data_IF_530742026114
#
_entry.id   IF_530742026114
#
_cell.length_a   1.000
_cell.length_b   1.000
_cell.length_c   1.000
_cell.angle_alpha   90.00
_cell.angle_beta   90.00
_cell.angle_gamma   90.00
#
_symmetry.space_group_name_H-M   'P 1'
#
loop_
_entity.id
_entity.type
_entity.pdbx_description
1 polymer ?
#
# COMPACT_ATOMS: atom_id res chain seq x y z
N UNK A 1 -6.84 -28.91 12.74
CA UNK A 1 -5.32 -29.36 12.15
C UNK A 1 -4.50 -28.23 13.31
N UNK A 2 -4.46 -26.61 12.43
CA UNK A 2 -4.59 -25.82 13.72
C UNK A 2 -5.30 -25.84 14.83
N UNK A 3 -4.83 -25.44 16.08
CA UNK A 3 -5.38 -25.41 17.63
C UNK A 3 -5.53 -24.25 17.93
N UNK A 4 -4.51 -22.98 17.99
CA UNK A 4 -4.44 -22.01 18.31
C UNK A 4 -4.19 -21.16 17.00
N UNK A 5 -4.81 -20.02 17.20
CA UNK A 5 -4.45 -18.96 15.92
C UNK A 5 -3.26 -18.27 16.50
N UNK A 6 -2.51 -17.78 17.60
CA UNK A 6 -1.22 -17.49 17.87
C UNK A 6 -1.96 -16.04 18.18
N UNK A 7 -0.90 -14.87 18.43
CA UNK A 7 -0.77 -13.50 18.42
C UNK A 7 -1.30 -12.61 17.91
N UNK A 8 -2.04 -11.52 18.26
CA UNK A 8 -2.88 -10.72 17.62
C UNK A 8 -1.49 -9.43 16.47
N UNK A 9 -1.83 -9.58 15.24
CA UNK A 9 -1.04 -9.17 14.44
C UNK A 9 -1.03 -7.51 14.73
N UNK A 10 -2.07 -6.66 15.32
CA UNK A 10 -2.80 -5.52 15.07
C UNK A 10 -1.77 -4.87 16.32
N UNK A 11 -0.83 -5.60 17.17
CA UNK A 11 0.25 -5.00 17.65
C UNK A 11 1.50 -4.77 16.92
N UNK A 12 1.62 -5.47 15.71
CA UNK A 12 2.75 -5.43 14.57
C UNK A 12 2.55 -4.06 14.01
N UNK A 13 1.11 -3.94 13.49
CA UNK A 13 0.99 -2.81 12.53
C UNK A 13 0.74 -1.42 13.09
N UNK A 14 0.51 -1.49 14.41
CA UNK A 14 0.20 0.17 15.17
C UNK A 14 1.39 0.42 15.72
N UNK A 15 3.01 -0.58 15.31
CA UNK A 15 3.72 -0.32 15.90
C UNK A 15 4.92 0.89 14.79
N UNK A 16 5.61 1.87 15.67
CA UNK A 16 6.69 2.49 14.89
C UNK A 16 7.83 1.77 14.41
N UNK A 17 7.73 1.33 13.09
CA UNK A 17 8.70 0.72 12.72
C UNK A 17 9.57 1.89 11.80
N UNK A 18 11.02 0.92 11.70
CA UNK A 18 11.94 2.06 10.44
C UNK A 18 11.22 2.56 9.35
N UNK A 19 11.21 3.33 8.40
CA UNK A 19 10.98 3.22 6.87
C UNK A 19 11.57 2.76 6.23
N UNK A 20 12.57 2.18 6.13
CA UNK A 20 13.15 0.99 5.26
C UNK A 20 12.65 -0.15 5.26
N UNK A 21 11.73 -0.58 6.42
CA UNK A 21 10.86 -1.42 5.83
C UNK A 21 10.21 -1.89 5.10
N UNK A 22 9.85 -1.11 4.57
CA UNK A 22 9.18 -0.80 2.61
C UNK A 22 9.67 -1.22 2.04
N UNK A 23 11.40 -1.24 2.10
CA UNK A 23 11.99 -1.41 0.76
C UNK A 23 12.06 -2.89 0.12
N UNK A 24 11.71 -3.07 -1.07
CA UNK A 24 11.65 -4.67 -1.51
C UNK A 24 13.25 -5.39 -1.35
N UNK A 25 13.86 -4.58 -1.36
CA UNK A 25 15.54 -4.78 -2.12
C UNK A 25 16.27 -4.22 -0.75
N UNK A 26 15.46 -4.55 0.56
CA UNK A 26 16.45 -5.06 1.65
C UNK A 26 17.20 -5.94 2.01
N UNK A 27 18.85 -5.81 2.51
CA UNK A 27 19.03 -6.32 2.58
C UNK A 27 19.14 -7.63 3.97
N UNK A 28 19.68 -8.85 3.83
CA UNK A 28 19.53 -9.47 5.19
C UNK A 28 20.31 -8.86 6.18
N UNK A 29 21.35 -8.23 6.29
CA UNK A 29 22.03 -7.65 7.02
C UNK A 29 21.64 -6.77 7.30
N UNK A 30 20.92 -5.84 6.81
CA UNK A 30 19.87 -4.69 7.41
C UNK A 30 18.99 -5.15 7.73
N UNK A 31 18.20 -6.20 8.17
CA UNK A 31 17.12 -7.05 8.31
C UNK A 31 17.81 -7.39 9.65
N UNK A 32 18.72 -8.02 9.98
CA UNK A 32 19.71 -7.66 11.27
C UNK A 32 19.87 -6.61 12.14
N UNK A 33 20.22 -5.66 11.32
CA UNK A 33 20.55 -4.36 12.10
C UNK A 33 19.15 -3.91 13.08
N UNK A 34 17.96 -3.92 11.88
CA UNK A 34 16.91 -3.42 12.15
C UNK A 34 16.35 -4.20 14.18
N UNK A 35 17.18 -5.42 14.35
CA UNK A 35 16.78 -6.04 15.69
C UNK A 35 17.44 -4.75 16.72
N UNK A 36 18.55 -4.16 16.70
CA UNK A 36 19.10 -2.74 17.21
C UNK A 36 17.82 -1.84 17.05
N UNK A 37 17.82 -1.63 16.47
CA UNK A 37 16.97 -0.30 16.13
C UNK A 37 14.94 -0.37 16.95
N UNK A 38 14.85 -1.21 16.79
CA UNK A 38 13.19 -1.66 17.39
C UNK A 38 13.41 -2.15 18.76
N UNK A 39 14.54 -2.19 19.73
CA UNK A 39 14.20 -2.71 20.84
C UNK A 39 13.54 -1.72 21.91
N UNK A 40 13.66 -0.80 21.58
CA UNK A 40 12.79 0.44 22.27
C UNK A 40 11.04 0.27 22.31
N UNK A 41 10.45 -0.78 21.64
CA UNK A 41 9.27 -0.83 21.37
C UNK A 41 8.61 -2.72 21.40
N UNK A 42 10.04 -3.35 21.34
CA UNK A 42 9.58 -4.67 21.81
C UNK A 42 10.58 -5.23 22.50
N UNK A 43 10.18 -5.93 23.52
CA UNK A 43 11.48 -7.18 24.43
C UNK A 43 11.87 -7.90 23.29
N UNK A 44 11.22 -8.60 22.50
CA UNK A 44 12.11 -9.17 21.29
C UNK A 44 12.01 -8.74 20.20
N UNK A 45 12.34 -8.18 18.85
CA UNK A 45 11.79 -7.44 17.72
C UNK A 45 11.82 -7.99 17.16
N UNK A 46 13.00 -9.44 17.27
CA UNK A 46 13.11 -10.57 16.07
C UNK A 46 11.33 -11.01 14.81
N UNK A 47 10.76 -11.29 15.90
CA UNK A 47 9.68 -11.95 15.18
C UNK A 47 9.02 -10.54 14.43
N UNK A 48 8.38 -9.79 15.52
CA UNK A 48 7.91 -8.67 14.82
C UNK A 48 8.30 -8.01 13.28
N UNK A 49 9.59 -7.98 13.63
CA UNK A 49 10.11 -7.77 12.30
C UNK A 49 10.01 -8.10 10.84
N UNK A 50 10.07 -9.80 11.34
CA UNK A 50 9.97 -10.73 10.07
C UNK A 50 8.50 -10.54 9.51
N UNK A 51 7.49 -10.75 10.80
CA UNK A 51 6.16 -10.43 10.27
C UNK A 51 5.75 -9.32 9.66
N UNK A 52 6.55 -8.07 10.04
CA UNK A 52 5.91 -6.97 9.04
C UNK A 52 6.48 -7.23 8.02
N UNK A 53 7.58 -7.22 7.45
CA UNK A 53 8.64 -7.82 6.51
C UNK A 53 7.49 -8.53 5.30
N UNK A 54 6.75 -9.86 5.83
CA UNK A 54 6.36 -10.72 5.05
C UNK A 54 4.76 -10.20 5.03
N UNK A 55 4.37 -9.37 5.77
CA UNK A 55 3.02 -8.73 5.65
C UNK A 55 3.27 -7.75 4.36
N UNK A 56 4.20 -7.06 4.52
CA UNK A 56 4.59 -5.99 3.80
C UNK A 56 4.61 -6.56 1.93
N UNK A 57 5.41 -8.27 1.70
CA UNK A 57 5.42 -8.60 0.75
C UNK A 57 4.40 -9.27 0.06
N UNK A 58 4.18 -9.65 1.19
CA UNK A 58 2.35 -10.78 0.57
C UNK A 58 1.63 -9.67 0.79
N UNK A 59 1.64 -8.16 0.68
CA UNK A 59 0.87 -7.13 0.90
C UNK A 59 -0.62 -7.80 1.53
N UNK A 60 -0.75 -8.24 2.60
CA UNK A 60 -1.69 -8.28 3.55
C UNK A 60 -2.50 -7.03 4.33
N UNK A 61 -3.64 -7.21 4.75
CA UNK A 61 -3.91 -6.44 5.51
C UNK A 61 -3.57 -6.76 6.42
N UNK A 62 -4.54 -5.34 7.51
CA UNK A 62 -3.83 -4.80 8.82
C UNK A 62 -4.46 -6.89 10.17
N UNK A 63 -5.53 -7.73 9.57
CA UNK A 63 -5.78 -8.64 9.93
C UNK A 63 -4.73 -10.12 9.86
N UNK A 64 -3.35 -9.78 8.59
CA UNK A 64 -2.59 -10.48 8.63
C UNK A 64 -3.35 -11.38 6.90
N UNK A 65 -4.28 -11.16 6.22
CA UNK A 65 -5.42 -11.87 5.37
C UNK A 65 -5.18 -11.16 3.74
N UNK A 66 -5.21 -11.88 2.92
CA UNK A 66 -5.41 -11.97 1.46
C UNK A 66 -5.72 -12.70 0.67
N UNK A 67 -7.16 -12.96 0.18
CA UNK A 67 -7.29 -14.26 -1.39
C UNK A 67 -6.74 -15.31 -0.88
N UNK A 68 -7.74 -15.30 0.63
CA UNK A 68 -7.90 -16.84 0.99
C UNK A 68 -6.21 -17.64 1.43
N UNK A 69 -5.18 -16.63 1.95
CA UNK A 69 -3.88 -16.17 2.44
C UNK A 69 -4.29 -15.76 3.48
N UNK A 70 -3.33 -16.58 4.70
CA UNK A 70 -3.42 -15.94 6.09
C UNK A 70 -2.06 -15.87 6.41
N UNK A 71 -1.31 -15.19 7.37
CA UNK A 71 -0.24 -15.10 8.42
C UNK A 71 -0.52 -14.81 9.67
N UNK A 72 0.25 -16.04 9.87
CA UNK A 72 -0.02 -15.92 11.58
C UNK A 72 1.30 -15.66 12.14
N UNK A 73 0.99 -15.31 13.97
CA UNK A 73 2.21 -15.22 14.47
C UNK A 73 1.89 -16.29 15.95
N UNK A 74 2.55 -17.24 16.44
CA UNK A 74 2.82 -17.77 17.20
C UNK A 74 1.86 -18.91 16.85
N UNK A 75 0.78 -19.15 16.16
CA UNK A 75 0.29 -20.10 15.82
C UNK A 75 0.51 -21.74 16.59
N UNK A 76 -0.44 -22.40 17.45
CA UNK A 76 -0.26 -23.76 17.68
C UNK A 76 -0.74 -24.55 16.18
N UNK A 77 -0.49 -25.99 15.80
CA UNK A 77 -0.80 -27.22 15.38
C UNK A 77 -0.68 -28.47 16.46
N UNK A 78 -1.44 -28.96 16.25
CA UNK A 78 -1.18 -30.59 16.11
C UNK A 78 -0.43 -31.33 15.50
N UNK A 79 0.73 -31.97 15.88
CA UNK A 79 1.30 -32.58 15.22
C UNK A 79 1.35 -34.17 15.14
N UNK A 80 1.91 -35.03 14.63
CA UNK A 80 1.39 -36.54 14.35
C UNK A 80 1.56 -37.47 15.40
N UNK A 81 2.88 -36.80 16.89
CA UNK A 81 2.73 -37.74 17.85
C UNK A 81 1.53 -37.26 18.76
N UNK A 82 0.78 -36.36 18.13
CA UNK A 82 -0.78 -36.16 19.01
C UNK A 82 -0.32 -34.82 20.01
N UNK A 83 0.90 -34.59 19.85
CA UNK A 83 1.20 -33.22 20.83
C UNK A 83 1.06 -31.90 19.94
N UNK A 84 0.76 -30.87 20.87
CA UNK A 84 0.67 -29.48 20.01
C UNK A 84 2.16 -28.96 19.87
N UNK A 85 2.47 -28.50 18.58
CA UNK A 85 3.52 -28.03 18.35
C UNK A 85 3.37 -26.17 17.95
N UNK A 86 4.20 -25.14 18.54
CA UNK A 86 4.30 -23.83 18.61
C UNK A 86 5.15 -23.63 17.19
N UNK A 87 5.08 -23.20 16.06
CA UNK A 87 5.78 -22.09 15.32
C UNK A 87 5.79 -20.42 15.07
N UNK A 88 6.83 -20.04 14.91
CA UNK A 88 6.99 -18.42 15.49
C UNK A 88 5.83 -17.92 14.39
N UNK A 89 6.16 -18.23 12.77
CA UNK A 89 5.63 -17.31 11.97
C UNK A 89 5.09 -19.04 10.82
N UNK A 90 3.17 -18.58 10.31
CA UNK A 90 3.01 -19.54 9.55
C UNK A 90 2.31 -18.74 8.54
N UNK A 91 2.44 -18.99 7.45
CA UNK A 91 1.53 -18.99 6.19
C UNK A 91 0.28 -19.95 6.18
N UNK A 92 -0.15 -19.63 5.47
CA UNK A 92 -1.87 -20.55 5.44
C UNK A 92 -2.43 -20.35 3.85
N UNK A 93 -3.13 -21.31 3.27
CA UNK A 93 -4.32 -20.88 2.20
C UNK A 93 -5.29 -21.78 2.37
N UNK A 94 -6.75 -21.13 2.29
CA UNK A 94 -7.73 -22.31 2.25
C UNK A 94 -7.37 -23.01 3.87
N UNK A 95 -6.92 -22.35 4.65
CA UNK A 95 -6.77 -23.19 5.96
C UNK A 95 -5.78 -24.05 6.26
N UNK A 96 -5.07 -24.56 5.10
CA UNK A 96 -3.95 -25.42 5.24
C UNK A 96 -2.43 -24.36 5.60
N UNK A 97 -1.74 -25.00 6.25
CA UNK A 97 -0.40 -24.41 6.30
C UNK A 97 0.37 -24.89 5.38
N UNK A 98 0.81 -23.91 4.25
CA UNK A 98 1.81 -23.96 2.99
C UNK A 98 3.29 -23.32 3.62
N UNK A 99 3.48 -22.66 4.60
CA UNK A 99 5.20 -22.29 4.96
C UNK A 99 5.30 -22.00 6.39
N UNK A 100 6.32 -22.85 6.65
CA UNK A 100 6.33 -22.42 8.59
C UNK A 100 8.06 -22.16 8.92
N UNK A 101 8.17 -21.18 9.44
CA UNK A 101 9.24 -19.95 9.92
C UNK A 101 9.38 -19.74 11.41
N UNK A 102 11.21 -20.65 11.36
CA UNK A 102 11.08 -20.43 12.79
C UNK A 102 12.19 -19.53 13.10
N UNK A 103 12.00 -19.10 13.73
CA UNK A 103 13.22 -17.54 13.93
C UNK A 103 14.01 -17.30 15.59
N UNK A 104 14.96 -17.09 15.47
CA UNK A 104 16.21 -17.22 16.39
C UNK A 104 17.22 -16.04 15.64
N UNK A 105 17.25 -15.59 17.79
CA UNK A 105 17.81 -14.16 17.73
C UNK A 105 19.54 -14.66 18.13
N UNK A 106 19.78 -15.83 18.64
CA UNK A 106 20.80 -16.31 18.40
C UNK A 106 21.21 -17.67 18.54
N UNK A 107 22.28 -18.42 17.81
CA UNK A 107 22.59 -19.19 18.59
C UNK A 107 22.67 -20.18 19.84
N UNK A 108 21.76 -21.05 20.61
CA UNK A 108 21.59 -21.09 21.69
C UNK A 108 21.40 -22.97 22.27
N UNK A 109 21.18 -22.90 23.22
CA UNK A 109 20.58 -24.18 24.06
C UNK A 109 19.09 -24.17 24.44
N UNK A 110 18.32 -24.48 24.11
CA UNK A 110 17.35 -24.67 24.56
C UNK A 110 16.78 -25.49 25.43
N UNK A 111 15.58 -25.67 25.80
CA UNK A 111 14.95 -26.73 26.82
C UNK A 111 14.02 -27.56 26.83
N UNK A 112 14.13 -28.63 26.50
CA UNK A 112 13.18 -29.74 26.30
C UNK A 112 11.74 -29.78 26.98
N UNK A 113 10.66 -29.56 26.28
CA UNK A 113 8.99 -29.59 26.74
C UNK A 113 8.74 -31.01 26.97
N UNK A 114 7.75 -31.14 28.06
CA UNK A 114 7.42 -32.73 27.80
C UNK A 114 6.58 -32.99 26.39
N UNK A 115 6.13 -32.18 25.62
CA UNK A 115 5.91 -32.63 24.39
C UNK A 115 7.45 -32.99 22.97
N UNK A 116 8.53 -32.21 24.06
CA UNK A 116 9.50 -32.34 22.81
C UNK A 116 9.70 -34.01 23.25
N UNK A 117 10.10 -34.61 24.16
CA UNK A 117 10.76 -35.78 24.71
C UNK A 117 10.03 -37.24 24.43
N UNK A 118 8.87 -36.81 23.28
CA UNK A 118 8.46 -37.94 22.43
C UNK A 118 8.34 -38.15 21.03
N UNK A 119 8.80 -36.40 20.66
CA UNK A 119 9.05 -36.78 19.13
C UNK A 119 10.34 -37.95 18.70
N UNK A 120 9.84 -38.45 17.34
CA UNK A 120 10.63 -39.28 17.30
C UNK A 120 12.01 -38.93 16.43
N UNK A 121 12.18 -37.46 16.12
CA UNK A 121 13.74 -36.88 16.03
C UNK A 121 14.21 -36.45 17.19
N UNK A 122 13.58 -36.07 18.33
CA UNK A 122 14.20 -36.08 19.44
C UNK A 122 14.63 -37.39 20.27
N UNK A 123 14.03 -38.42 19.75
CA UNK A 123 14.42 -39.81 20.50
C UNK A 123 15.58 -40.11 19.31
N UNK A 124 15.58 -40.22 18.20
CA UNK A 124 16.78 -40.38 17.30
C UNK A 124 18.34 -39.99 17.95
N UNK A 125 17.98 -38.95 18.32
CA UNK A 125 19.54 -37.94 18.83
C UNK A 125 19.44 -37.81 20.60
N UNK A 126 18.46 -38.36 21.58
CA UNK A 126 18.30 -38.59 23.01
C UNK A 126 19.79 -38.93 23.26
N UNK A 127 21.06 -39.61 22.68
CA UNK A 127 22.32 -39.93 22.88
C UNK A 127 23.07 -39.09 23.28
N UNK A 128 22.59 -37.78 22.02
CA UNK A 128 23.56 -36.48 21.76
C UNK A 128 23.03 -35.29 22.96
N UNK A 129 22.27 -35.93 23.58
CA UNK A 129 21.62 -34.70 24.90
C UNK A 129 21.80 -35.10 25.71
N UNK A 130 22.98 -34.44 26.40
CA UNK A 130 23.62 -34.23 27.82
C UNK A 130 22.54 -35.08 29.42
N UNK A 131 21.31 -34.34 28.88
CA UNK A 131 20.00 -34.99 29.98
C UNK A 131 18.65 -34.70 28.99
N UNK A 132 18.58 -36.00 29.36
CA UNK A 132 17.50 -36.73 28.03
C UNK A 132 16.19 -36.57 29.36
N UNK A 133 15.69 -35.47 29.89
CA UNK A 133 14.32 -35.40 30.81
C UNK A 133 13.64 -34.01 30.52
N UNK A 134 12.99 -33.77 31.16
CA UNK A 134 12.18 -32.57 31.28
C UNK A 134 13.37 -31.39 31.54
N UNK A 135 13.13 -30.00 30.43
CA UNK A 135 14.08 -28.63 30.87
C UNK A 135 15.60 -29.60 30.88
N UNK A 136 15.87 -30.31 29.90
CA UNK A 136 17.04 -31.25 29.31
C UNK A 136 17.34 -29.93 28.40
N UNK A 137 18.75 -29.78 28.21
CA UNK A 137 19.66 -28.95 27.82
C UNK A 137 19.47 -29.52 26.18
N UNK A 138 19.00 -28.68 25.18
CA UNK A 138 18.80 -29.37 23.77
C UNK A 138 19.09 -28.35 23.07
N UNK A 139 20.15 -28.28 21.68
CA UNK A 139 20.12 -27.73 20.65
C UNK A 139 18.69 -27.14 20.17
N UNK A 140 18.71 -26.07 19.78
CA UNK A 140 17.65 -25.34 19.70
C UNK A 140 17.18 -25.47 18.29
N UNK A 141 18.00 -26.03 17.32
CA UNK A 141 17.73 -26.13 15.70
C UNK A 141 17.56 -27.53 15.73
N UNK A 142 17.90 -28.48 17.19
CA UNK A 142 17.19 -29.98 17.21
C UNK A 142 16.08 -29.88 17.23
N UNK A 143 15.90 -29.06 18.30
CA UNK A 143 14.26 -29.22 18.92
C UNK A 143 13.19 -28.32 17.89
N UNK A 144 13.81 -27.09 17.19
CA UNK A 144 12.59 -26.78 16.23
C UNK A 144 12.16 -27.71 15.19
N UNK A 145 13.67 -28.02 14.65
CA UNK A 145 13.46 -29.19 13.30
C UNK A 145 12.22 -30.06 13.98
N UNK A 146 12.63 -30.68 15.23
CA UNK A 146 11.73 -31.41 15.56
C UNK A 146 10.69 -31.69 15.70
N UNK A 147 10.22 -30.49 16.03
CA UNK A 147 8.74 -29.56 16.33
C UNK A 147 8.05 -29.49 14.80
N UNK A 148 8.80 -29.49 14.27
CA UNK A 148 8.83 -28.95 12.31
C UNK A 148 8.16 -30.21 12.08
N UNK A 149 9.13 -31.07 11.80
CA UNK A 149 8.84 -32.50 11.08
C UNK A 149 7.11 -33.27 12.04
N UNK A 150 7.36 -33.32 13.17
CA UNK A 150 6.38 -33.94 13.90
C UNK A 150 4.79 -32.65 13.30
N UNK A 151 4.72 -31.79 12.94
CA UNK A 151 4.13 -31.01 12.36
C UNK A 151 3.50 -31.60 10.75
N UNK A 152 4.42 -31.16 10.05
CA UNK A 152 4.54 -32.50 8.73
C UNK A 152 4.46 -33.88 8.26
N UNK A 153 4.32 -34.30 9.71
CA UNK A 153 3.83 -35.52 9.93
C UNK A 153 2.42 -35.67 9.59
N UNK A 154 1.34 -34.73 10.11
CA UNK A 154 -0.21 -34.43 10.54
C UNK A 154 -0.56 -33.79 9.22
N UNK A 155 0.13 -33.41 8.42
CA UNK A 155 -0.43 -32.45 7.14
C UNK A 155 -0.08 -32.62 5.71
N UNK A 156 -0.34 -32.02 5.11
CA UNK A 156 0.25 -31.80 4.01
C UNK A 156 1.54 -31.41 3.98
N UNK A 157 2.53 -31.83 3.57
CA UNK A 157 3.67 -31.35 3.70
C UNK A 157 3.84 -29.98 2.95
N UNK A 158 4.62 -29.31 3.98
CA UNK A 158 4.51 -27.76 4.15
C UNK A 158 6.46 -27.45 3.81
N UNK A 159 6.62 -26.43 3.10
CA UNK A 159 7.80 -25.90 2.84
C UNK A 159 8.45 -24.94 4.75
N UNK A 160 9.51 -25.12 4.65
CA UNK A 160 10.00 -24.31 6.12
C UNK A 160 11.40 -24.00 6.06
N UNK A 161 11.62 -22.92 6.69
CA UNK A 161 13.00 -22.36 7.24
C UNK A 161 13.14 -22.09 8.38
N UNK A 162 14.34 -21.92 8.62
CA UNK A 162 14.87 -21.00 9.94
C UNK A 162 15.57 -19.84 9.47
N UNK A 163 15.21 -18.94 10.40
CA UNK A 163 15.79 -17.75 10.18
C UNK A 163 16.51 -17.42 11.30
N UNK A 164 17.83 -17.09 10.88
CA UNK A 164 18.87 -16.92 12.25
C UNK A 164 19.53 -15.56 12.10
N UNK A 165 19.48 -14.44 13.18
CA UNK A 165 19.94 -13.71 12.80
C UNK A 165 21.50 -13.34 13.51
N UNK A 166 21.74 -13.96 13.74
CA UNK A 166 23.38 -14.42 14.18
C UNK A 166 23.76 -15.58 13.37
N UNK A 167 25.39 -14.82 13.09
CA UNK A 167 26.34 -16.05 13.13
C UNK A 167 26.36 -17.50 13.64
N UNK A 168 26.24 -18.66 13.18
CA UNK A 168 26.33 -20.04 13.71
C UNK A 168 27.83 -20.40 14.47
N UNK A 169 27.92 -20.53 15.31
CA UNK A 169 29.75 -21.22 15.57
C UNK A 169 29.72 -22.69 15.11
N UNK A 170 28.85 -23.24 15.48
CA UNK A 170 28.36 -24.62 14.73
C UNK A 170 27.97 -25.07 13.75
N UNK A 171 27.94 -25.34 12.63
CA UNK A 171 27.21 -25.65 11.57
C UNK A 171 26.90 -26.86 11.26
N UNK A 172 27.64 -27.83 12.16
CA UNK A 172 26.97 -29.57 11.92
C UNK A 172 25.41 -29.74 11.81
N UNK A 173 24.66 -28.88 12.62
CA UNK A 173 23.47 -29.48 12.61
C UNK A 173 22.54 -28.72 11.19
N UNK A 174 22.53 -27.56 11.05
CA UNK A 174 22.46 -26.75 9.93
C UNK A 174 22.12 -27.48 8.53
N UNK A 175 24.14 -27.83 8.77
CA UNK A 175 24.33 -28.98 7.55
C UNK A 175 23.53 -30.12 7.28
N UNK A 176 23.49 -30.88 8.81
CA UNK A 176 23.29 -32.35 8.77
C UNK A 176 21.56 -32.10 8.25
N UNK A 177 20.85 -31.07 8.51
CA UNK A 177 19.51 -31.26 8.60
C UNK A 177 19.07 -30.68 7.12
N UNK A 178 19.87 -29.50 6.96
CA UNK A 178 19.64 -28.93 5.13
C UNK A 178 19.76 -30.16 4.32
N UNK A 179 20.54 -31.38 4.33
CA UNK A 179 20.48 -32.50 3.53
C UNK A 179 19.60 -33.80 3.66
N UNK A 180 19.13 -33.84 5.07
CA UNK A 180 18.54 -34.87 5.49
C UNK A 180 17.22 -34.90 5.66
N UNK A 181 16.45 -33.21 5.39
CA UNK A 181 15.22 -32.97 5.44
C UNK A 181 14.76 -31.66 4.37
N UNK A 182 13.55 -31.80 3.88
CA UNK A 182 13.24 -30.73 3.24
C UNK A 182 12.91 -29.44 4.73
N UNK A 183 13.98 -29.00 4.64
CA UNK A 183 14.14 -27.63 5.72
C UNK A 183 15.06 -26.78 5.25
N UNK A 184 15.14 -25.38 4.94
CA UNK A 184 16.22 -24.34 4.75
C UNK A 184 16.50 -23.17 5.82
N UNK A 185 17.75 -22.85 5.93
CA UNK A 185 18.39 -21.66 6.84
C UNK A 185 18.42 -20.96 6.00
N UNK A 186 18.65 -19.73 6.63
CA UNK A 186 18.59 -17.99 5.97
C UNK A 186 19.21 -17.57 7.31
N UNK A 187 20.48 -16.75 6.44
CA UNK A 187 21.57 -16.27 7.82
C UNK A 187 21.78 -14.71 7.31
N UNK A 188 20.91 -13.90 8.48
CA UNK A 188 21.05 -12.77 8.35
C UNK A 188 22.23 -11.82 8.48
N UNK A 189 23.04 -12.12 10.05
CA UNK A 189 24.30 -11.01 10.43
C UNK A 189 25.33 -11.44 8.93
N UNK A 190 26.11 -10.60 8.46
CA UNK A 190 27.12 -10.20 7.63
C UNK A 190 26.29 -10.56 5.66
N UNK A 191 25.29 -10.43 5.98
CA UNK A 191 24.77 -11.38 4.65
C UNK A 191 24.20 -10.35 3.40
N UNK A 192 24.61 -9.82 2.56
CA UNK A 192 24.60 -8.55 1.62
C UNK A 192 23.25 -8.67 0.89
N UNK A 193 22.68 -10.13 0.81
CA UNK A 193 21.60 -10.52 -0.56
C UNK A 193 20.59 -9.88 0.26
N UNK A 194 19.65 -9.76 -1.13
CA UNK A 194 18.36 -8.89 -0.79
C UNK A 194 17.82 -10.20 0.12
N UNK A 195 16.45 -9.58 1.14
CA UNK A 195 16.18 -10.79 1.95
C UNK A 195 15.45 -11.71 1.56
N UNK A 196 14.55 -11.05 0.45
CA UNK A 196 13.26 -11.82 -0.12
C UNK A 196 13.51 -12.53 -1.18
N UNK A 197 14.09 -12.17 -2.09
CA UNK A 197 15.22 -12.83 -2.75
C UNK A 197 15.91 -14.36 -2.37
N UNK A 198 16.58 -14.25 -1.52
CA UNK A 198 17.13 -15.60 -0.52
C UNK A 198 15.99 -16.18 0.32
N UNK A 199 14.86 -15.78 0.48
CA UNK A 199 13.84 -16.33 0.64
C UNK A 199 12.96 -17.20 -0.66
N UNK A 200 12.79 -16.44 -1.44
CA UNK A 200 12.43 -16.87 -2.82
C UNK A 200 13.22 -18.48 -2.97
N UNK A 201 14.20 -18.32 -3.09
CA UNK A 201 15.12 -19.21 -3.34
C UNK A 201 14.83 -20.23 -2.55
N UNK A 202 14.94 -20.09 -0.88
CA UNK A 202 14.88 -21.36 0.00
C UNK A 202 13.19 -21.77 0.55
N UNK A 203 12.82 -21.16 0.10
CA UNK A 203 10.96 -21.17 -0.32
C UNK A 203 10.31 -20.92 -1.57
N UNK A 204 11.02 -21.91 -2.57
CA UNK A 204 10.27 -21.89 -4.31
C UNK A 204 8.91 -21.37 -4.46
N UNK A 205 7.82 -22.30 -3.33
CA UNK A 205 6.36 -22.26 -3.95
C UNK A 205 6.12 -20.49 -3.27
N UNK A 206 7.10 -19.44 -2.31
CA UNK A 206 6.52 -18.26 -1.88
C UNK A 206 6.18 -17.44 -3.24
N UNK A 207 7.28 -17.52 -4.01
CA UNK A 207 7.05 -16.94 -5.17
C UNK A 207 5.51 -17.27 -6.42
N UNK A 208 5.09 -18.32 -5.72
CA UNK A 208 3.94 -18.13 -6.70
C UNK A 208 2.80 -17.74 -6.10
N UNK A 209 3.10 -17.61 -4.23
CA UNK A 209 1.93 -16.49 -3.34
C UNK A 209 2.43 -14.90 -3.90
N UNK A 210 3.64 -14.70 -4.34
CA UNK A 210 3.88 -13.08 -4.51
C UNK A 210 3.62 -13.20 -5.96
N UNK A 211 2.36 -12.19 -5.91
CA UNK A 211 1.70 -11.91 -7.71
C UNK A 211 2.75 -10.83 -8.06
N UNK A 212 3.07 -11.20 -9.23
CA UNK A 212 4.23 -10.67 -9.87
C UNK A 212 4.63 -9.50 -9.62
N UNK A 213 5.92 -9.35 -9.02
CA UNK A 213 6.57 -8.21 -8.52
C UNK A 213 7.62 -7.87 -10.26
N UNK A 214 7.50 -9.12 -10.50
CA UNK A 214 8.68 -8.73 -12.11
C UNK A 214 8.13 -9.47 -13.28
N UNK A 215 7.01 -10.45 -13.02
CA UNK A 215 6.71 -11.56 -14.42
C UNK A 215 5.48 -10.75 -15.12
N UNK A 216 5.03 -9.31 -14.43
CA UNK A 216 3.90 -8.45 -15.43
C UNK A 216 4.85 -7.12 -15.90
N UNK A 217 6.13 -7.12 -15.60
CA UNK A 217 7.28 -6.23 -15.34
C UNK A 217 8.55 -6.28 -16.32
N UNK A 218 8.67 -7.47 -17.29
CA UNK A 218 9.24 -7.28 -18.71
C UNK A 218 9.83 -6.61 -18.99
N UNK A 219 10.87 -5.78 -19.53
CA UNK A 219 10.90 -4.79 -20.88
C UNK A 219 10.30 -4.54 -21.59
N UNK A 220 9.03 -3.62 -21.69
CA UNK A 220 8.82 -3.20 -22.72
C UNK A 220 8.73 -1.81 -22.52
N UNK A 221 9.58 -1.46 -23.49
CA UNK A 221 9.90 -0.11 -23.35
C UNK A 221 8.51 0.75 -23.57
N UNK A 222 8.49 1.79 -22.56
CA UNK A 222 7.64 2.73 -22.38
C UNK A 222 6.56 2.62 -23.25
N UNK A 223 5.20 2.51 -22.79
CA UNK A 223 3.88 2.69 -23.45
C UNK A 223 2.39 2.77 -22.28
N UNK A 224 3.03 4.30 -22.12
CA UNK A 224 1.71 4.81 -20.91
C UNK A 224 0.39 3.98 -20.93
N UNK A 225 -0.14 2.79 -20.43
CA UNK A 225 -1.68 3.06 -19.84
C UNK A 225 -1.69 2.89 -18.44
N UNK A 226 -2.57 4.13 -17.69
CA UNK A 226 -3.00 4.52 -16.90
C UNK A 226 -2.96 3.44 -15.86
N UNK A 227 -3.05 1.88 -15.51
CA UNK A 227 -3.84 1.16 -14.72
C UNK A 227 -2.23 0.52 -13.43
N UNK A 228 -2.69 0.71 -12.10
CA UNK A 228 -1.99 0.32 -11.47
C UNK A 228 -1.04 1.21 -10.43
N UNK A 229 0.04 0.43 -8.99
CA UNK A 229 0.34 1.52 -8.51
C UNK A 229 1.76 1.86 -9.57
N UNK A 230 1.60 3.34 -9.15
CA UNK A 230 2.49 4.18 -9.90
C UNK A 230 3.99 4.28 -9.00
N UNK A 231 5.21 4.67 -10.04
CA UNK A 231 6.59 4.17 -9.46
C UNK A 231 7.58 5.43 -8.95
N UNK A 232 6.73 6.56 -9.33
CA UNK A 232 6.99 8.09 -9.03
C UNK A 232 6.22 9.03 -9.60
N UNK A 233 6.66 10.73 -9.31
CA UNK A 233 5.22 11.55 -9.48
C UNK A 233 4.26 11.51 -9.03
N UNK A 234 3.47 12.54 -9.18
CA UNK A 234 1.94 12.72 -8.15
C UNK A 234 1.40 11.63 -8.19
N UNK A 235 1.42 10.70 -9.47
CA UNK A 235 0.25 9.52 -8.85
C UNK A 235 1.04 8.81 -8.03
N UNK A 236 2.30 8.56 -8.02
CA UNK A 236 2.74 7.85 -6.97
C UNK A 236 2.17 8.41 -5.74
N UNK A 237 2.41 9.61 -5.23
CA UNK A 237 2.52 10.60 -4.04
C UNK A 237 1.23 10.46 -3.60
N UNK A 238 -0.18 10.43 -4.64
CA UNK A 238 -1.35 10.64 -4.44
C UNK A 238 -1.88 9.74 -3.84
N UNK A 239 -1.39 8.32 -4.73
CA UNK A 239 -1.71 6.85 -3.90
C UNK A 239 -1.15 6.96 -2.47
N UNK A 240 0.15 7.14 -2.67
CA UNK A 240 0.47 6.88 -0.93
C UNK A 240 -0.46 7.83 -0.04
N UNK A 241 -0.50 9.46 -0.17
CA UNK A 241 -1.78 9.53 0.73
C UNK A 241 -2.73 9.08 1.24
N UNK A 242 -3.62 8.74 -0.54
CA UNK A 242 -4.88 8.40 -0.17
C UNK A 242 -4.82 7.12 0.22
N UNK A 243 -3.87 6.19 0.80
CA UNK A 243 -3.96 4.84 1.08
C UNK A 243 -2.91 4.81 2.56
N UNK A 244 -1.72 5.27 2.73
CA UNK A 244 -1.37 5.36 3.42
C UNK A 244 -0.87 6.63 4.70
N UNK A 245 -1.55 8.24 4.27
CA UNK A 245 -1.61 9.26 4.84
C UNK A 245 -2.66 9.80 5.24
N UNK A 246 -3.66 9.02 4.84
CA UNK A 246 -5.36 10.30 4.22
C UNK A 246 -5.66 11.09 5.70
N UNK A 247 -5.23 10.71 6.75
CA UNK A 247 -5.72 11.49 7.65
C UNK A 247 -4.93 12.87 7.86
N UNK A 248 -3.39 13.50 7.01
CA UNK A 248 -2.69 14.41 6.64
C UNK A 248 -3.07 15.18 5.08
N UNK A 249 -3.50 14.10 4.09
CA UNK A 249 -4.60 14.81 3.13
C UNK A 249 -5.70 15.15 3.21
N UNK A 250 -6.56 14.71 4.19
CA UNK A 250 -7.71 14.86 4.20
C UNK A 250 -8.18 16.20 5.28
N UNK A 251 -6.65 16.51 6.48
CA UNK A 251 -6.59 17.95 7.10
C UNK A 251 -6.67 19.10 6.45
N UNK A 252 -5.64 19.04 5.46
CA UNK A 252 -5.13 19.73 4.69
C UNK A 252 -6.57 20.34 3.85
N UNK A 253 -7.10 19.40 2.87
CA UNK A 253 -8.18 20.12 2.44
C UNK A 253 -9.41 20.45 3.06
N UNK A 254 -9.25 20.17 4.68
CA UNK A 254 -10.60 20.74 5.26
C UNK A 254 -10.04 21.97 5.70
N UNK A 255 -8.93 22.07 6.11
CA UNK A 255 -8.04 23.76 6.67
C UNK A 255 -8.14 24.60 5.31
N UNK A 256 -8.23 24.23 4.02
CA UNK A 256 -7.91 25.11 2.56
C UNK A 256 -9.22 25.18 2.63
N UNK A 257 -10.33 24.67 2.62
CA UNK A 257 -11.88 25.00 2.25
C UNK A 257 -13.12 25.73 3.07
N UNK A 258 -12.94 26.70 3.30
CA UNK A 258 -14.61 27.37 4.39
C UNK A 258 -15.65 26.92 3.55
N UNK A 259 -15.85 25.95 2.38
CA UNK A 259 -17.20 25.90 1.56
C UNK A 259 -17.36 24.63 1.80
N UNK A 260 -16.57 23.71 1.74
CA UNK A 260 -16.13 22.31 2.20
C UNK A 260 -17.13 22.24 3.55
N UNK A 261 -16.19 22.82 4.64
CA UNK A 261 -16.34 22.92 6.14
C UNK A 261 -18.02 23.30 6.78
N UNK A 262 -18.24 24.09 5.59
CA UNK A 262 -19.78 25.04 6.02
C UNK A 262 -20.82 23.47 5.34
N UNK A 263 -20.52 22.66 4.08
CA UNK A 263 -21.00 21.97 3.93
C UNK A 263 -21.55 20.65 4.23
N UNK A 264 -20.34 20.38 5.29
CA UNK A 264 -19.98 18.98 6.04
C UNK A 264 -20.69 19.03 7.18
N UNK A 265 -20.96 18.15 7.54
CA UNK A 265 -21.51 17.52 8.97
C UNK A 265 -20.82 17.73 10.07
N UNK A 266 -21.21 16.68 11.10
CA UNK A 266 -20.16 17.35 12.26
C UNK A 266 -19.13 16.14 12.41
N UNK A 267 -18.93 15.25 11.74
CA UNK A 267 -18.09 14.25 11.51
C UNK A 267 -17.05 14.51 10.50
N UNK A 268 -17.28 15.45 9.74
CA UNK A 268 -16.43 15.85 9.13
C UNK A 268 -15.76 15.08 8.21
N UNK A 269 -15.90 13.78 7.86
CA UNK A 269 -15.06 12.56 7.10
C UNK A 269 -15.08 12.79 5.58
N UNK A 270 -14.14 11.92 5.04
CA UNK A 270 -13.78 12.62 4.03
C UNK A 270 -13.54 10.81 3.29
N UNK A 271 -14.35 10.19 2.82
CA UNK A 271 -14.15 9.13 2.21
C UNK A 271 -13.68 8.56 0.79
N UNK A 272 -12.60 8.38 0.70
CA UNK A 272 -12.23 7.91 -0.69
C UNK A 272 -12.49 7.07 -1.27
N UNK A 273 -12.90 7.08 -2.33
CA UNK A 273 -13.84 5.76 -3.76
C UNK A 273 -11.77 5.64 -4.49
N UNK A 274 -11.35 6.70 -4.93
CA UNK A 274 -10.10 6.37 -6.14
C UNK A 274 -9.18 7.45 -5.21
N UNK A 275 -7.63 7.26 -5.76
CA UNK A 275 -7.34 5.63 -6.16
C UNK A 275 -6.75 4.64 -4.79
N UNK A 276 -8.15 4.00 -4.68
CA UNK A 276 -7.37 2.65 -4.31
C UNK A 276 -6.67 1.56 -3.66
N UNK A 277 -6.06 1.37 -3.37
CA UNK A 277 -5.05 -0.26 -3.51
C UNK A 277 -5.92 -1.51 -3.60
N UNK A 278 -6.76 -1.13 -2.85
CA UNK A 278 -7.86 -2.47 -3.08
C UNK A 278 -8.79 -2.67 -4.41
N UNK A 279 -8.85 -1.62 -5.27
CA UNK A 279 -9.33 -1.03 -6.88
C UNK A 279 -8.12 -1.01 -7.42
N UNK A 280 -6.75 -1.49 -7.22
CA UNK A 280 -6.09 -1.50 -8.17
C UNK A 280 -5.34 -0.01 -8.92
N UNK A 281 -5.72 0.94 -7.28
CA UNK A 281 -5.54 2.19 -8.31
C UNK A 281 -6.42 2.82 -8.81
N UNK A 282 -7.10 2.22 -9.54
CA UNK A 282 -8.26 2.80 -10.65
C UNK A 282 -8.61 4.33 -10.61
N UNK A 283 -8.32 5.02 -11.61
CA UNK A 283 -8.65 6.34 -11.87
C UNK A 283 -9.80 6.30 -12.44
N UNK A 284 -11.00 6.91 -12.01
CA UNK A 284 -12.16 7.24 -12.99
C UNK A 284 -12.59 8.31 -14.28
N UNK A 285 -13.06 8.41 -14.71
CA UNK A 285 -13.76 8.89 -15.93
C UNK A 285 -15.09 9.54 -15.71
N UNK A 286 -15.86 9.43 -16.67
CA UNK A 286 -17.50 9.73 -16.43
C UNK A 286 -18.27 8.40 -15.47
N UNK A 287 -17.03 7.16 -15.76
CA UNK A 287 -17.80 6.39 -14.72
C UNK A 287 -17.63 6.57 -13.63
N UNK A 288 -17.45 7.42 -12.66
CA UNK A 288 -17.74 7.58 -11.32
C UNK A 288 -18.73 7.68 -10.53
N UNK A 289 -19.91 8.38 -11.97
CA UNK A 289 -21.26 8.35 -11.41
C UNK A 289 -22.12 7.45 -11.24
N UNK A 290 -21.76 6.08 -12.47
CA UNK A 290 -21.75 4.78 -11.99
C UNK A 290 -21.38 3.84 -10.62
N UNK A 291 -20.49 4.30 -9.97
CA UNK A 291 -19.81 3.90 -9.40
C UNK A 291 -20.54 4.21 -7.41
N UNK A 292 -20.89 5.28 -7.15
CA UNK A 292 -21.61 5.88 -6.65
C UNK A 292 -23.28 5.71 -6.44
N UNK A 293 -23.83 5.59 -5.63
CA UNK A 293 -25.15 5.15 -5.41
C UNK A 293 -25.88 6.40 -5.37
N UNK A 294 -26.01 7.20 -4.81
CA UNK A 294 -26.61 8.45 -4.48
C UNK A 294 -26.41 8.85 -6.17
N UNK A 295 -26.25 8.71 -6.99
CA UNK A 295 -25.78 9.49 -8.55
C UNK A 295 -25.83 8.48 -9.91
N UNK A 296 -26.53 6.78 -9.48
CA UNK A 296 -27.00 6.10 -10.67
C UNK A 296 -27.80 6.62 -11.59
N UNK A 297 -26.57 6.26 -13.03
CA UNK A 297 -27.69 7.09 -14.10
C UNK A 297 -27.37 8.54 -14.15
N UNK A 298 -26.94 9.63 -13.41
CA UNK A 298 -26.40 11.29 -13.84
C UNK A 298 -25.17 11.08 -15.01
N UNK A 299 -24.49 9.96 -15.18
CA UNK A 299 -23.72 9.70 -16.50
C UNK A 299 -24.65 10.15 -17.72
N UNK A 300 -25.30 9.65 -18.59
CA UNK A 300 -26.08 10.08 -19.23
C UNK A 300 -26.47 11.68 -19.31
N UNK A 301 -26.69 12.44 -17.83
CA UNK A 301 -27.07 13.43 -17.91
C UNK A 301 -25.78 14.50 -18.12
N UNK A 302 -24.84 13.86 -17.61
CA UNK A 302 -23.21 14.68 -17.88
C UNK A 302 -22.76 14.63 -19.20
N UNK A 303 -23.37 13.21 -20.05
CA UNK A 303 -22.88 13.14 -21.37
C UNK A 303 -23.99 14.06 -22.60
N UNK A 304 -24.98 14.86 -21.78
CA UNK A 304 -25.36 16.04 -22.85
C UNK A 304 -24.84 17.26 -23.21
N UNK A 305 -23.37 17.64 -21.73
CA UNK A 305 -23.09 18.96 -21.63
C UNK A 305 -21.50 18.44 -22.25
N UNK A 306 -21.18 17.10 -21.71
CA UNK A 306 -19.62 16.80 -21.89
C UNK A 306 -19.80 15.82 -23.09
N UNK A 307 -17.89 15.71 -23.31
CA UNK A 307 -18.04 14.72 -24.32
C UNK A 307 -18.02 13.11 -23.48
N UNK A 308 -18.24 12.14 -24.17
CA UNK A 308 -18.73 10.66 -23.69
C UNK A 308 -17.02 10.09 -22.87
N UNK A 309 -15.96 10.56 -23.32
CA UNK A 309 -14.50 10.13 -22.55
C UNK A 309 -14.32 10.44 -21.66
N UNK A 310 -14.65 12.14 -21.40
CA UNK A 310 -14.21 12.99 -20.23
C UNK A 310 -12.87 12.83 -19.80
N UNK A 311 -12.61 13.50 -18.66
CA UNK A 311 -11.09 13.84 -18.12
C UNK A 311 -11.49 12.11 -17.29
N UNK A 312 -9.91 12.09 -17.14
CA UNK A 312 -9.33 10.51 -15.76
C UNK A 312 -8.61 11.53 -14.61
N UNK A 313 -9.40 11.11 -13.50
CA UNK A 313 -9.13 11.83 -12.10
C UNK A 313 -8.46 10.93 -11.74
N UNK A 314 -7.32 11.69 -10.95
CA UNK A 314 -6.55 11.03 -10.15
C UNK A 314 -6.84 10.43 -9.22
N UNK A 315 -7.93 11.33 -8.28
CA UNK A 315 -8.28 10.75 -7.01
C UNK A 315 -9.95 11.21 -6.96
N UNK A 316 -11.09 10.24 -6.23
CA UNK A 316 -12.22 10.80 -5.81
C UNK A 316 -12.41 10.13 -4.89
N UNK A 317 -13.55 11.12 -4.13
CA UNK A 317 -13.46 11.07 -2.77
C UNK A 317 -14.94 11.18 -2.50
N UNK A 318 -15.79 11.29 -1.37
CA UNK A 318 -17.43 11.57 -1.16
C UNK A 318 -17.03 12.39 0.35
N UNK A 319 -17.78 12.86 0.32
CA UNK A 319 -18.44 13.42 1.77
C UNK A 319 -19.88 13.89 2.08
N UNK A 320 -19.85 13.70 3.54
CA UNK A 320 -21.53 13.74 4.40
C UNK A 320 -21.33 15.50 4.21
N UNK A 321 -22.95 15.86 3.87
CA UNK A 321 -23.33 17.40 4.40
C UNK A 321 -24.48 17.25 5.28
N UNK A 322 -24.71 18.29 5.51
CA UNK A 322 -26.05 18.77 6.52
C UNK A 322 -27.14 17.82 6.16
N UNK A 323 -27.98 17.66 6.99
CA UNK A 323 -28.96 16.64 6.49
C UNK A 323 -29.25 15.69 5.31
N UNK A 324 -27.84 15.24 5.54
CA UNK A 324 -27.50 13.54 4.92
C UNK A 324 -27.52 13.68 3.37
N UNK A 325 -26.61 14.96 2.79
CA UNK A 325 -26.68 15.50 1.52
C UNK A 325 -25.27 14.89 1.09
N UNK A 326 -24.68 14.40 -0.11
CA UNK A 326 -23.74 13.84 -0.33
C UNK A 326 -22.79 14.94 -1.45
N UNK A 327 -21.41 15.21 -1.12
CA UNK A 327 -20.50 16.13 -2.12
C UNK A 327 -19.79 15.07 -2.37
N UNK A 328 -19.17 15.78 -3.99
CA UNK A 328 -18.09 15.13 -4.57
C UNK A 328 -16.81 15.71 -3.96
N UNK A 329 -15.88 15.04 -4.37
CA UNK A 329 -14.48 15.36 -4.64
C UNK A 329 -14.05 15.02 -5.29
N UNK A 330 -13.45 15.71 -6.27
CA UNK A 330 -12.51 15.18 -7.34
C UNK A 330 -10.92 16.14 -7.49
N UNK A 331 -10.10 15.29 -7.83
CA UNK A 331 -8.74 15.27 -7.45
C UNK A 331 -7.99 15.65 -8.90
N UNK A 332 -7.29 16.45 -9.19
CA UNK A 332 -5.98 16.74 -9.93
C UNK A 332 -4.93 17.14 -8.99
N UNK A 333 -3.92 15.87 -9.48
CA UNK A 333 -2.55 16.22 -8.86
C UNK A 333 -1.57 16.00 -9.92
N UNK A 334 -0.59 17.01 -9.11
CA UNK A 334 1.04 17.21 -9.66
C UNK A 334 2.02 17.70 -9.17
N UNK A 335 2.85 17.08 -9.93
CA UNK A 335 4.41 17.41 -9.01
C UNK A 335 5.27 18.53 -9.64
N UNK A 336 5.42 18.49 -11.04
CA UNK A 336 5.99 19.86 -11.47
C UNK A 336 5.17 20.63 -12.11
N UNK A 337 6.18 21.89 -12.43
CA UNK A 337 4.73 22.99 -12.97
C UNK A 337 4.72 23.14 -14.86
N UNK A 338 5.58 21.94 -15.39
CA UNK A 338 5.45 21.62 -16.48
C UNK A 338 4.23 21.19 -17.11
N UNK A 339 3.78 20.46 -15.91
CA UNK A 339 2.14 19.68 -16.31
C UNK A 339 1.15 20.53 -16.29
N UNK A 340 1.07 21.53 -16.35
CA UNK A 340 0.03 22.59 -16.22
C UNK A 340 -0.36 22.64 -17.58
N UNK A 341 0.92 23.08 -18.53
CA UNK A 341 0.61 23.10 -19.95
C UNK A 341 0.61 22.04 -21.08
N UNK A 342 -1.34 22.51 -21.08
CA UNK A 342 -1.79 21.06 -22.07
C UNK A 342 -2.57 21.90 -22.97
N UNK A 343 -2.33 20.84 -24.32
CA UNK A 343 -3.50 21.79 -25.52
C UNK A 343 -4.75 20.28 -25.46
N UNK A 344 -5.74 20.49 -26.34
CA UNK A 344 -6.80 19.60 -26.96
C UNK A 344 -6.21 18.84 -27.50
N UNK A 345 -6.83 17.66 -27.32
CA UNK A 345 -6.20 15.96 -28.14
C UNK A 345 -7.57 15.80 -28.41
N UNK A 346 -8.97 16.54 -28.74
CA UNK A 346 -10.47 16.05 -28.87
C UNK A 346 -10.54 15.90 -30.39
N UNK A 347 -10.90 14.74 -31.12
CA UNK A 347 -11.61 14.92 -32.35
C UNK A 347 -12.27 15.42 -32.75
N UNK A 348 -12.76 16.09 -33.61
CA UNK A 348 -13.61 17.49 -34.38
C UNK A 348 -15.13 17.26 -33.74
N UNK A 349 -15.68 15.91 -33.64
CA UNK A 349 -17.03 15.85 -33.02
C UNK A 349 -17.01 16.44 -31.38
N UNK A 350 -16.00 15.95 -31.00
CA UNK A 350 -16.10 16.05 -29.61
C UNK A 350 -15.51 17.72 -29.07
N UNK A 351 -15.07 18.25 -29.92
CA UNK A 351 -14.18 19.78 -30.01
C UNK A 351 -15.30 21.05 -30.14
N UNK A 352 -16.75 20.71 -30.79
CA UNK A 352 -17.51 21.64 -30.92
C UNK A 352 -17.85 21.69 -29.34
N UNK A 353 -18.10 20.78 -28.90
CA UNK A 353 -19.51 20.75 -27.31
C UNK A 353 -17.98 21.04 -26.17
N UNK A 354 -17.08 20.51 -26.45
CA UNK A 354 -15.86 20.85 -25.70
C UNK A 354 -16.00 22.42 -25.44
N UNK A 355 -15.79 23.39 -27.05
CA UNK A 355 -15.59 24.40 -27.11
C UNK A 355 -16.47 25.76 -26.58
N UNK A 356 -18.10 24.74 -26.72
CA UNK A 356 -19.26 25.11 -26.28
C UNK A 356 -19.40 25.28 -25.20
N UNK A 357 -18.81 24.63 -23.92
CA UNK A 357 -19.11 24.41 -22.80
C UNK A 357 -18.10 25.42 -22.04
N UNK A 358 -16.73 25.35 -23.02
CA UNK A 358 -15.42 26.49 -22.19
C UNK A 358 -16.13 27.45 -22.08
N UNK A 359 -16.88 28.03 -23.43
CA UNK A 359 -17.35 29.09 -23.50
C UNK A 359 -18.31 29.30 -22.53
N UNK A 360 -19.49 28.83 -22.02
CA UNK A 360 -20.29 28.86 -21.09
C UNK A 360 -19.65 29.26 -20.04
N UNK A 361 -18.46 28.41 -19.54
CA UNK A 361 -17.50 28.27 -18.27
C UNK A 361 -16.74 29.25 -18.17
N UNK A 362 -16.08 30.34 -19.23
CA UNK A 362 -15.45 31.84 -19.34
C UNK A 362 -16.81 32.56 -19.15
N UNK A 363 -17.90 32.73 -19.61
CA UNK A 363 -19.15 33.40 -19.31
C UNK A 363 -19.39 34.02 -17.91
N UNK A 364 -19.65 32.55 -17.46
CA UNK A 364 -19.74 31.97 -16.19
C UNK A 364 -19.17 32.65 -15.01
N UNK A 365 -17.55 32.66 -15.07
CA UNK A 365 -16.41 33.00 -14.47
C UNK A 365 -16.23 34.66 -14.85
N UNK A 366 -16.79 35.53 -16.18
CA UNK A 366 -16.40 36.91 -16.35
C UNK A 366 -15.20 36.49 -17.01
N UNK A 367 -14.71 35.43 -17.34
CA UNK A 367 -13.14 35.67 -18.02
C UNK A 367 -13.50 36.66 -19.98
N UNK A 368 -13.27 37.07 -19.88
CA UNK A 368 -12.84 38.03 -21.39
C UNK A 368 -11.13 37.24 -21.85
N UNK A 369 -10.80 36.44 -21.40
CA UNK A 369 -9.64 35.77 -22.26
C UNK A 369 -9.88 34.90 -23.23
N UNK A 370 -8.64 35.00 -24.58
CA UNK A 370 -9.34 34.27 -25.75
C UNK A 370 -9.39 32.77 -25.29
N UNK A 371 -10.59 32.11 -26.38
CA UNK A 371 -10.90 30.61 -25.65
C UNK A 371 -9.71 30.05 -26.17
N UNK A 372 -8.91 30.40 -26.82
CA UNK A 372 -7.55 29.42 -27.41
C UNK A 372 -6.62 29.66 -26.00
N UNK A 373 -6.38 30.35 -25.12
CA UNK A 373 -5.62 30.31 -23.54
C UNK A 373 -6.30 28.84 -23.72
N UNK A 374 -7.36 29.29 -23.53
CA UNK A 374 -8.29 27.98 -22.13
C UNK A 374 -8.10 26.29 -22.76
N UNK A 375 -8.03 26.42 -24.39
CA UNK A 375 -8.13 25.16 -25.01
C UNK A 375 -6.53 24.65 -25.83
N UNK A 376 -5.65 25.98 -25.91
CA UNK A 376 -4.40 25.48 -26.32
C UNK A 376 -2.85 25.73 -25.68
N UNK A 377 -3.30 26.26 -24.17
CA UNK A 377 -2.67 26.82 -22.71
C UNK A 377 -2.85 26.07 -22.17
N UNK A 378 -3.92 25.63 -21.94
CA UNK A 378 -4.15 25.15 -20.13
C UNK A 378 -5.71 23.91 -20.19
N UNK A 379 -5.65 23.42 -21.46
CA UNK A 379 -7.11 22.85 -21.54
C UNK A 379 -7.41 21.61 -20.39
N UNK A 380 -6.44 21.01 -19.49
CA UNK A 380 -6.64 20.11 -18.44
C UNK A 380 -7.33 21.01 -17.13
N UNK A 381 -6.71 22.06 -17.24
CA UNK A 381 -7.30 22.80 -16.01
C UNK A 381 -8.51 23.35 -16.73
N UNK A 382 -8.76 23.84 -17.53
CA UNK A 382 -10.15 24.31 -18.40
C UNK A 382 -11.59 23.44 -18.21
N UNK A 383 -10.43 21.94 -18.67
CA UNK A 383 -11.42 20.96 -18.55
C UNK A 383 -12.10 20.53 -17.31
N UNK A 384 -11.11 21.03 -16.20
CA UNK A 384 -11.49 20.41 -14.70
C UNK A 384 -12.30 21.16 -14.22
N UNK A 385 -12.46 22.37 -14.62
CA UNK A 385 -13.19 23.73 -14.42
C UNK A 385 -14.90 23.67 -14.89
N UNK A 386 -14.78 23.19 -16.51
CA UNK A 386 -16.12 22.32 -16.97
C UNK A 386 -16.68 21.79 -16.17
N UNK A 387 -15.88 20.77 -15.78
CA UNK A 387 -16.64 19.46 -14.83
C UNK A 387 -17.18 19.87 -13.72
N UNK A 388 -16.66 21.28 -12.94
CA UNK A 388 -16.96 21.42 -12.07
C UNK A 388 -18.40 22.46 -11.87
N UNK A 389 -18.14 23.35 -13.06
CA UNK A 389 -19.56 23.82 -13.52
C UNK A 389 -20.53 23.00 -13.79
N UNK A 390 -20.26 21.83 -15.03
CA UNK A 390 -21.48 21.08 -15.33
C UNK A 390 -22.35 20.11 -13.99
N UNK A 391 -20.89 19.67 -13.11
CA UNK A 391 -21.87 19.06 -11.73
C UNK A 391 -22.35 20.17 -10.98
N UNK A 392 -22.02 21.27 -10.78
CA UNK A 392 -22.44 22.08 -9.50
C UNK A 392 -23.69 22.74 -9.96
N UNK A 393 -23.93 23.48 -11.20
CA UNK A 393 -24.63 24.18 -11.73
C UNK A 393 -25.73 23.43 -12.51
N UNK A 394 -25.37 22.42 -13.77
CA UNK A 394 -26.22 22.06 -14.21
C UNK A 394 -26.92 20.78 -14.00
N UNK A 395 -26.12 20.03 -13.07
CA UNK A 395 -26.76 18.24 -12.81
C UNK A 395 -27.24 18.96 -11.06
N UNK A 396 -26.10 19.46 -10.30
CA UNK A 396 -27.07 19.59 -9.14
C UNK A 396 -25.96 18.57 -8.08
N UNK A 397 -25.00 18.41 -8.43
CA UNK A 397 -24.31 17.69 -8.06
C UNK A 397 -23.14 18.44 -7.03
N UNK A 398 -23.22 18.34 -5.62
CA UNK A 398 -22.19 19.30 -5.06
C UNK A 398 -20.76 18.88 -4.88
N UNK A 399 -20.02 19.85 -5.55
CA UNK A 399 -18.85 19.03 -5.97
C UNK A 399 -17.32 19.90 -5.46
N UNK A 400 -16.80 19.89 -5.24
CA UNK A 400 -15.15 20.46 -5.34
C UNK A 400 -13.99 20.11 -5.98
N UNK A 401 -13.49 20.92 -6.04
CA UNK A 401 -12.15 20.25 -7.53
C UNK A 401 -11.10 20.77 -6.35
N UNK A 402 -9.72 19.71 -6.06
CA UNK A 402 -8.67 19.25 -5.53
C UNK A 402 -7.62 19.79 -6.31
N UNK A 403 -6.58 20.81 -6.67
CA UNK A 403 -5.89 20.61 -7.02
C UNK A 403 -4.83 20.75 -5.80
N UNK A 404 -3.64 18.83 -5.73
CA UNK A 404 -3.11 18.37 -4.93
C UNK A 404 -1.72 19.16 -5.87
N UNK A 405 -0.68 19.77 -5.19
CA UNK A 405 0.43 19.86 -5.30
C UNK A 405 1.64 19.61 -4.74
N UNK A 406 2.33 18.43 -5.19
CA UNK A 406 3.26 18.08 -4.16
C UNK A 406 4.44 18.70 -4.61
N UNK A 407 4.81 19.36 -3.36
CA UNK A 407 6.12 20.05 -3.08
C UNK A 407 7.34 19.44 -2.74
N UNK A 408 8.68 19.87 -3.00
CA UNK A 408 9.73 19.16 -2.75
C UNK A 408 9.42 17.71 -3.22
N UNK A 409 9.06 17.21 -4.60
CA UNK A 409 9.07 15.77 -5.08
C UNK A 409 10.81 15.46 -5.38
N UNK A 410 11.25 15.03 -4.72
CA UNK A 410 12.94 14.43 -5.04
C UNK A 410 12.42 12.80 -6.10
N UNK A 411 11.74 13.07 -6.18
CA UNK A 411 11.75 11.28 -7.01
C UNK A 411 11.71 11.78 -8.12
N UNK A 412 11.56 13.14 -8.46
CA UNK A 412 11.42 13.69 -10.31
C UNK A 412 11.81 15.18 -10.63
N UNK A 413 11.07 16.52 -9.78
CA UNK A 413 11.40 17.11 -9.78
C UNK A 413 10.87 18.10 -8.51
N UNK A 414 12.06 18.87 -7.44
CA UNK A 414 11.56 19.75 -6.45
C UNK A 414 11.01 20.58 -6.65
N UNK A 415 9.61 21.55 -6.30
CA UNK A 415 9.44 22.57 -6.81
C UNK A 415 8.78 22.81 -5.53
N UNK A 416 8.99 24.01 -4.65
CA UNK A 416 8.52 24.87 -3.94
C UNK A 416 6.91 25.31 -3.97
N UNK A 417 5.92 25.35 -2.97
CA UNK A 417 5.43 25.79 -2.33
C UNK A 417 5.33 27.00 -3.51
N UNK A 418 6.26 27.93 -3.14
CA UNK A 418 5.69 29.63 -3.51
C UNK A 418 6.12 29.61 -4.90
N UNK A 419 6.51 28.75 -5.84
CA UNK A 419 6.80 28.61 -7.16
C UNK A 419 5.42 27.84 -7.49
N UNK A 420 4.64 27.25 -6.74
CA UNK A 420 3.10 26.56 -7.34
C UNK A 420 2.52 27.73 -6.59
N UNK A 421 2.44 28.48 -5.73
CA UNK A 421 1.69 29.87 -5.69
C UNK A 421 1.63 30.50 -6.50
N UNK A 422 3.14 30.93 -6.84
CA UNK A 422 3.30 32.26 -8.11
C UNK A 422 2.41 31.18 -9.64
N UNK A 423 3.00 30.25 -9.75
CA UNK A 423 2.38 29.69 -11.23
C UNK A 423 0.57 29.82 -11.25
N UNK A 424 0.33 29.40 -10.28
CA UNK A 424 -1.28 29.43 -9.91
C UNK A 424 -2.03 31.07 -10.32
N UNK A 425 -1.37 31.88 -9.56
CA UNK A 425 -2.03 33.18 -9.94
C UNK A 425 -1.42 33.71 -11.60
N UNK A 426 -0.48 33.14 -12.30
CA UNK A 426 -0.04 33.30 -13.31
C UNK A 426 -0.95 32.81 -14.12
N UNK A 427 -1.09 31.50 -14.40
CA UNK A 427 -2.17 30.49 -14.66
C UNK A 427 -3.87 31.80 -14.72
N UNK A 428 -4.57 31.45 -13.95
CA UNK A 428 -5.36 32.28 -13.49
C UNK A 428 -5.96 34.19 -13.84
N UNK A 429 -4.54 34.49 -14.03
CA UNK A 429 -4.23 35.72 -14.43
C UNK A 429 -4.42 35.85 -16.02
N UNK A 430 -4.09 35.01 -16.59
CA UNK A 430 -4.12 34.51 -17.75
C UNK A 430 -5.66 33.60 -19.04
N UNK A 431 -5.84 32.78 -17.92
CA UNK A 431 -7.17 32.62 -17.89
C UNK A 431 -8.53 33.22 -17.27
N UNK A 432 -7.96 34.85 -16.97
CA UNK A 432 -8.91 36.40 -16.97
C UNK A 432 -10.18 35.74 -15.83
N UNK A 433 -9.74 34.37 -14.53
CA UNK A 433 -10.24 34.40 -13.74
C UNK A 433 -10.07 35.12 -12.24
N UNK A 434 -10.94 35.86 -11.97
CA UNK A 434 -11.00 36.26 -10.45
C UNK A 434 -11.00 35.17 -9.73
N UNK A 435 -10.39 35.15 -8.58
CA UNK A 435 -10.54 34.92 -7.12
C UNK A 435 -11.80 35.11 -5.95
N UNK A 436 -12.68 36.27 -6.83
CA UNK A 436 -13.83 36.32 -6.24
C UNK A 436 -15.02 35.84 -7.16
N UNK A 437 -14.62 34.99 -8.38
CA UNK A 437 -15.63 34.44 -8.50
C UNK A 437 -15.96 33.34 -7.89
N UNK A 438 -17.50 32.93 -8.16
CA UNK A 438 -18.50 32.05 -7.62
C UNK A 438 -17.48 30.44 -7.35
N UNK A 439 -17.04 30.06 -8.46
CA UNK A 439 -16.26 28.74 -9.18
C UNK A 439 -14.86 28.51 -7.94
N UNK A 440 -14.51 29.56 -7.59
CA UNK A 440 -13.25 29.72 -6.48
C UNK A 440 -13.81 29.09 -5.27
N UNK A 441 -14.97 29.34 -5.00
CA UNK A 441 -15.45 28.79 -3.46
C UNK A 441 -14.92 27.06 -3.41
N UNK A 442 -14.80 26.55 -4.93
CA UNK A 442 -15.59 25.21 -4.70
C UNK A 442 -13.89 24.54 -5.13
N UNK A 443 -13.06 25.50 -5.63
CA UNK A 443 -11.51 25.10 -6.01
C UNK A 443 -11.09 25.10 -4.24
N UNK A 444 -10.20 23.68 -4.17
CA UNK A 444 -9.38 23.84 -3.04
C UNK A 444 -7.74 23.36 -3.16
N UNK A 445 -6.88 24.51 -3.11
CA UNK A 445 -5.58 24.16 -3.76
C UNK A 445 -5.06 24.00 -2.35
N UNK A 446 -3.56 22.66 -2.42
CA UNK A 446 -3.08 22.24 -1.52
C UNK A 446 -1.89 21.99 -1.73
N UNK A 447 -0.90 22.08 -0.43
CA UNK A 447 0.51 21.60 -1.04
C UNK A 447 1.09 20.48 -0.19
N UNK A 448 1.39 19.20 -0.28
CA UNK A 448 1.95 18.37 1.00
C UNK A 448 3.08 18.68 0.23
N UNK A 449 4.00 18.57 1.36
CA UNK A 449 5.68 18.61 1.38
C UNK A 449 5.77 16.64 1.54
N UNK A 450 6.90 16.53 0.55
CA UNK A 450 7.66 15.36 0.10
C UNK A 450 8.68 15.30 1.04
N UNK A 451 9.10 15.05 2.68
CA UNK A 451 10.80 15.05 3.14
C UNK A 451 11.29 14.31 2.37
N UNK A 452 12.85 14.83 2.18
CA UNK A 452 13.64 13.85 2.04
C UNK A 452 13.73 12.69 3.62
N UNK A 453 13.63 11.60 3.20
CA UNK A 453 13.96 10.19 4.02
C UNK A 453 15.12 9.21 2.51
#
# INVERSE_FOLDING_TARGET
MRVREGKNLSKVYNSDFPSNMHNPDISCHEVYQLKNKCSGNFVNPTEPIIVQLLSNYLTLNESGERDGMRLLWGPIYKGGAGNNQEIDISIEYDGKIIFGISIKSQFGGGYLENADLVLPLIQDYKDTIKKFEYRGSVSDVLQDMARIQNIKESTDQFESITILYSKVSKKKWTEKFSTGYSHSYLFLEDNQRSFFQELEEKLPNLKSFKRNFKENYGVVTANSTGKGRAIKGSRLHLQNYVNDNQGELNELILMSSPSLLAFLDKELSIEWKSPLRRKDYHEYRNELLDVLDDWMGKREELEKYWAKIGPQWDGIAIVKGKNGQIGLLLVEAKAHLQEMQSKIQAGDISKVKIEQTIEEVKTYVGSNAPLEIWLEQYYQLSNRLAYLHILNEKIGIPTWLILVNFADDHTHKPTQISAWIEHYRSVFSKMDISSSSAIFKQIITIYPVLDCK
#
